data_IF_115816467200
#
_entry.id   IF_115816467200
#
_cell.length_a   1.000
_cell.length_b   1.000
_cell.length_c   1.000
_cell.angle_alpha   90.00
_cell.angle_beta   90.00
_cell.angle_gamma   90.00
#
_symmetry.space_group_name_H-M   'P 1'
#
loop_
_entity.id
_entity.type
_entity.pdbx_description
1 polymer ?
#
# COMPACT_ATOMS: atom_id res chain seq x y z
N UNK A 1 3.07 3.63 -12.20
CA UNK A 1 2.11 3.70 -11.49
C UNK A 1 1.03 2.65 -11.73
N UNK A 2 0.52 2.03 -10.34
CA UNK A 2 -0.79 1.40 -9.92
C UNK A 2 -1.64 2.22 -9.29
N UNK A 3 -2.83 2.02 -9.83
CA UNK A 3 -4.30 2.49 -9.34
C UNK A 3 -5.11 2.41 -8.79
N UNK A 4 -5.74 1.36 -7.57
CA UNK A 4 -6.85 0.30 -7.25
C UNK A 4 -7.69 1.31 -6.32
N UNK A 5 -8.99 0.87 -6.53
CA UNK A 5 -9.69 1.10 -6.09
C UNK A 5 -10.04 0.59 -4.58
N UNK A 6 -10.57 1.20 -3.53
CA UNK A 6 -11.37 0.30 -2.18
C UNK A 6 -12.49 0.84 -2.08
N UNK A 7 -13.42 -0.11 -1.88
CA UNK A 7 -15.15 0.07 -1.82
C UNK A 7 -15.94 0.34 -3.46
N UNK A 8 -17.30 -0.20 -3.28
CA UNK A 8 -18.14 1.11 -3.85
C UNK A 8 -19.44 1.37 -2.99
N UNK A 9 -19.71 2.81 -3.34
CA UNK A 9 -18.54 3.77 -3.96
C UNK A 9 -17.61 3.66 -3.27
N UNK A 10 -16.32 4.05 -4.85
CA UNK A 10 -15.01 4.18 -3.67
C UNK A 10 -14.61 5.25 -3.44
N UNK A 11 -13.76 4.30 -1.88
CA UNK A 11 -13.73 5.69 -0.47
C UNK A 11 -12.27 5.62 -0.50
N UNK A 12 -11.36 5.35 -1.28
CA UNK A 12 -9.92 4.95 -1.25
C UNK A 12 -9.06 4.40 -2.13
N UNK A 13 -8.28 4.78 -2.36
CA UNK A 13 -7.40 4.15 -3.76
C UNK A 13 -5.73 3.84 -3.20
N UNK A 14 -5.39 3.02 -3.67
CA UNK A 14 -4.19 2.30 -3.59
C UNK A 14 -3.22 2.62 -4.50
N UNK A 15 -2.13 3.53 -4.43
CA UNK A 15 -1.39 3.77 -5.51
C UNK A 15 0.55 3.73 -5.57
N UNK A 16 0.79 2.62 -6.06
CA UNK A 16 2.10 1.98 -6.32
C UNK A 16 2.68 2.34 -7.25
N UNK A 17 3.95 2.94 -6.30
CA UNK A 17 4.97 3.31 -7.44
C UNK A 17 6.60 2.54 -7.65
N UNK A 18 7.10 2.66 -8.58
CA UNK A 18 8.26 2.24 -8.72
C UNK A 18 9.32 3.07 -9.03
N UNK A 19 10.97 3.04 -8.18
CA UNK A 19 11.46 3.78 -8.23
C UNK A 19 12.78 3.07 -9.01
N UNK A 20 13.66 3.36 -10.06
CA UNK A 20 14.30 2.75 -10.86
C UNK A 20 16.19 3.28 -10.18
N UNK A 21 15.71 4.00 -9.30
CA UNK A 21 17.17 4.86 -8.90
C UNK A 21 16.97 3.87 -7.32
N UNK A 22 16.51 3.84 -6.76
CA UNK A 22 16.73 3.33 -5.01
C UNK A 22 16.72 1.74 -5.30
N UNK A 23 15.55 1.38 -6.85
CA UNK A 23 15.47 -0.49 -6.70
C UNK A 23 14.36 -0.53 -5.38
N UNK A 24 13.41 0.05 -5.47
CA UNK A 24 12.24 -0.51 -4.46
C UNK A 24 10.66 0.45 -4.97
N UNK A 25 9.91 -0.23 -4.56
CA UNK A 25 8.55 -0.07 -4.82
C UNK A 25 8.18 0.99 -3.36
N UNK A 26 6.98 1.66 -3.58
CA UNK A 26 6.00 2.30 -2.05
C UNK A 26 4.60 2.05 -3.13
N UNK A 27 3.95 2.43 -1.71
CA UNK A 27 2.39 1.95 -1.60
C UNK A 27 1.74 3.14 -0.66
N UNK A 28 0.82 4.08 -1.17
CA UNK A 28 0.14 4.97 -0.24
C UNK A 28 -1.50 4.19 -0.54
N UNK A 29 -2.26 4.67 0.77
CA UNK A 29 -3.85 4.16 0.33
C UNK A 29 -4.21 5.64 0.34
N UNK A 30 -4.75 6.22 -0.48
CA UNK A 30 -5.57 7.55 -0.35
C UNK A 30 -6.90 7.75 -0.16
N UNK A 31 -7.37 8.87 0.51
CA UNK A 31 -9.01 9.22 0.92
C UNK A 31 -9.18 9.47 -0.51
N UNK A 32 -10.54 9.42 -0.94
CA UNK A 32 -11.59 9.67 -1.94
C UNK A 32 -12.65 10.19 -1.60
N UNK A 33 -13.54 10.93 -2.47
CA UNK A 33 -15.09 11.38 -2.28
C UNK A 33 -15.79 11.28 -0.94
N UNK A 34 -16.31 10.75 -0.38
CA UNK A 34 -16.87 11.29 1.24
C UNK A 34 -15.79 10.83 2.08
N UNK A 35 -15.02 9.89 1.65
CA UNK A 35 -13.68 9.90 3.30
C UNK A 35 -12.48 11.18 2.70
N UNK A 36 -12.74 11.85 2.61
CA UNK A 36 -11.56 13.02 2.35
C UNK A 36 -11.77 13.45 3.59
N UNK A 37 -10.65 13.66 4.14
CA UNK A 37 -10.73 14.69 5.47
C UNK A 37 -11.48 14.20 6.23
N UNK A 38 -11.71 13.14 6.51
CA UNK A 38 -12.39 12.13 7.78
C UNK A 38 -11.40 11.71 8.33
N UNK A 39 -11.34 11.37 9.42
CA UNK A 39 -10.43 10.87 10.66
C UNK A 39 -11.08 9.38 10.80
N UNK A 40 -10.35 8.59 9.90
CA UNK A 40 -10.83 6.74 9.61
C UNK A 40 -9.41 6.46 9.53
N UNK A 41 -9.86 4.90 10.20
CA UNK A 41 -8.11 3.79 10.43
C UNK A 41 -8.30 3.42 9.10
N UNK A 42 -6.91 3.47 8.64
CA UNK A 42 -6.44 3.71 7.23
C UNK A 42 -5.14 3.40 7.08
N UNK A 43 -4.69 1.89 6.30
CA UNK A 43 -4.16 1.22 6.32
C UNK A 43 -3.35 1.31 4.77
N UNK A 44 -2.00 1.13 4.56
CA UNK A 44 -1.33 0.75 3.39
C UNK A 44 -0.13 -0.10 3.74
N UNK A 45 -0.07 -1.30 3.12
CA UNK A 45 0.59 -2.56 3.32
C UNK A 45 0.90 -2.82 2.10
N UNK A 46 2.64 -3.03 2.16
CA UNK A 46 3.07 -3.82 1.16
C UNK A 46 3.96 -4.52 1.40
N UNK A 47 4.97 -5.61 0.30
CA UNK A 47 5.88 -6.90 0.40
C UNK A 47 6.09 -7.02 -0.95
N UNK A 48 7.46 -7.72 -1.06
CA UNK A 48 7.84 -8.42 -2.55
C UNK A 48 6.56 -9.60 -2.40
N UNK A 49 6.10 -9.60 -3.40
CA UNK A 49 5.38 -11.17 -4.35
C UNK A 49 6.56 -12.15 -4.01
N UNK A 50 5.86 -13.53 -3.83
CA UNK A 50 6.41 -15.27 -3.33
C UNK A 50 6.64 -15.42 -2.07
N UNK A 51 6.59 -16.61 -1.91
CA UNK A 51 6.63 -17.35 -0.68
C UNK A 51 7.64 -16.86 0.48
N UNK A 52 8.76 -16.23 0.12
CA UNK A 52 9.27 -15.94 1.64
C UNK A 52 9.34 -14.54 2.18
N UNK A 53 8.27 -13.70 2.16
CA UNK A 53 7.98 -12.60 2.34
C UNK A 53 6.40 -12.30 2.90
N UNK A 54 6.26 -12.48 4.65
CA UNK A 54 5.06 -12.44 5.11
C UNK A 54 4.66 -11.18 5.16
N UNK A 55 3.08 -10.53 5.38
CA UNK A 55 2.69 -9.68 5.51
C UNK A 55 3.62 -8.78 6.92
N UNK A 56 3.98 -7.42 6.45
CA UNK A 56 4.31 -6.65 7.51
C UNK A 56 3.40 -6.08 8.67
N UNK A 57 4.03 -6.27 9.92
CA UNK A 57 2.86 -5.80 10.75
C UNK A 57 2.97 -4.28 11.55
N UNK A 58 1.29 -3.61 10.95
CA UNK A 58 1.40 -2.30 11.27
C UNK A 58 1.31 -1.63 12.70
N UNK A 59 1.74 -0.90 13.44
CA UNK A 59 1.97 0.51 12.16
C UNK A 59 2.90 1.02 12.01
N UNK A 60 4.14 0.11 12.87
CA UNK A 60 5.90 0.46 12.88
C UNK A 60 6.62 -0.44 12.04
N UNK A 61 5.81 -1.58 11.33
CA UNK A 61 7.21 -1.95 10.46
C UNK A 61 7.54 -1.58 9.42
N UNK A 62 8.41 -2.02 8.53
CA UNK A 62 8.79 -1.48 6.78
C UNK A 62 7.86 -2.61 6.39
N UNK A 63 7.38 -1.53 5.40
CA UNK A 63 5.89 -1.95 4.41
C UNK A 63 4.19 -2.26 4.84
N UNK A 64 4.38 -1.16 6.39
CA UNK A 64 2.94 -1.19 6.84
C UNK A 64 3.14 0.15 7.65
N UNK A 65 2.19 0.80 7.35
CA UNK A 65 1.69 1.88 7.96
C UNK A 65 0.38 2.18 7.81
N UNK A 66 -0.70 2.38 9.37
CA UNK A 66 -1.69 1.65 9.89
C UNK A 66 -2.46 2.42 11.14
N UNK A 67 -2.90 3.00 10.82
CA UNK A 67 -3.40 4.43 12.40
C UNK A 67 -4.72 4.78 11.63
N UNK A 68 -5.01 6.18 12.66
CA UNK A 68 -6.26 6.80 12.12
C UNK A 68 -5.32 8.48 11.47
N UNK A 69 -5.97 8.54 9.54
CA UNK A 69 -5.03 9.14 9.23
C UNK A 69 -6.87 9.84 8.70
N UNK A 70 -6.85 11.45 8.18
CA UNK A 70 -7.19 12.10 7.62
C UNK A 70 -7.93 11.98 5.81
N UNK A 71 -6.31 11.58 5.48
CA UNK A 71 -5.97 11.68 4.05
C UNK A 71 -5.46 10.88 3.03
N UNK A 72 -4.22 10.29 4.33
CA UNK A 72 -3.62 9.23 3.36
C UNK A 72 -2.93 8.28 4.35
N UNK A 73 -2.81 6.73 4.33
CA UNK A 73 -1.70 6.79 5.14
C UNK A 73 -0.41 6.30 3.69
N UNK A 74 0.58 5.95 4.44
CA UNK A 74 2.05 5.99 3.88
C UNK A 74 2.55 7.23 3.24
N UNK A 75 3.75 7.17 2.64
CA UNK A 75 4.45 5.91 1.76
C UNK A 75 5.20 4.96 2.76
N UNK A 76 4.68 3.67 2.30
CA UNK A 76 5.19 2.48 2.77
C UNK A 76 6.48 1.71 1.41
N UNK A 77 7.29 1.13 2.10
CA UNK A 77 8.11 0.49 0.99
C UNK A 77 8.56 -0.70 0.83
N UNK A 78 8.85 -1.60 0.02
CA UNK A 78 9.47 -2.59 0.27
C UNK A 78 10.95 -2.52 0.99
N UNK A 79 10.87 -3.73 1.34
CA UNK A 79 12.92 -3.47 2.44
C UNK A 79 13.59 -3.33 2.12
N UNK A 80 14.28 -2.51 2.39
CA UNK A 80 15.49 -1.72 2.23
C UNK A 80 16.17 -3.30 1.61
N UNK A 81 17.20 -3.03 0.56
CA UNK A 81 18.16 -4.31 0.09
C UNK A 81 17.99 -5.04 -0.65
N UNK A 82 16.09 -5.09 -0.90
CA UNK A 82 16.16 -5.71 -1.97
C UNK A 82 15.91 -5.55 -2.72
N UNK A 83 16.48 -5.78 -3.74
CA UNK A 83 16.41 -5.08 -5.80
C UNK A 83 15.00 -5.88 -5.95
N UNK A 84 14.01 -4.88 -6.24
CA UNK A 84 13.08 -5.27 -6.99
C UNK A 84 12.64 -5.05 -8.73
N UNK A 85 13.57 -4.74 -9.15
CA UNK A 85 13.91 -4.88 -10.52
C UNK A 85 13.27 -6.11 -11.35
N UNK A 86 12.40 -6.54 -11.78
CA UNK A 86 11.57 -7.10 -12.66
C UNK A 86 10.90 -8.05 -11.09
N UNK A 87 10.68 -7.63 -10.32
CA UNK A 87 10.05 -8.36 -8.97
C UNK A 87 8.59 -7.33 -8.97
N UNK A 88 7.20 -8.19 -8.64
CA UNK A 88 6.11 -8.04 -8.30
C UNK A 88 6.05 -7.69 -6.84
N UNK A 89 4.83 -6.80 -6.46
CA UNK A 89 4.44 -6.45 -5.00
C UNK A 89 3.22 -6.87 -4.93
N UNK A 90 3.00 -7.64 -3.57
CA UNK A 90 1.34 -8.09 -2.86
C UNK A 90 1.42 -6.51 -2.35
N UNK A 91 0.16 -6.11 -2.50
CA UNK A 91 -0.21 -4.79 -1.76
C UNK A 91 -1.87 -4.60 -0.78
N UNK A 92 -1.74 -4.57 0.11
CA UNK A 92 -2.99 -4.26 0.92
C UNK A 92 -3.76 -3.22 1.26
N UNK A 93 -4.78 -2.57 1.03
CA UNK A 93 -5.26 -1.57 1.55
C UNK A 93 -6.55 -1.30 2.23
N UNK A 94 -6.66 -0.65 3.35
CA UNK A 94 -7.82 -0.32 4.41
C UNK A 94 -8.26 0.99 4.46
N UNK A 95 -9.45 0.98 4.97
CA UNK A 95 -9.81 2.31 5.14
C UNK A 95 -11.52 2.01 6.13
N UNK A 96 -11.25 2.40 7.17
CA UNK A 96 -12.50 1.78 8.15
C UNK A 96 -12.37 0.13 7.92
N UNK A 97 -13.36 -0.21 7.93
CA UNK A 97 -13.65 -2.06 7.80
C UNK A 97 -13.76 -2.32 6.26
N UNK A 98 -13.11 -1.38 5.25
CA UNK A 98 -13.53 -1.86 3.87
C UNK A 98 -11.59 -2.53 3.28
N UNK A 99 -11.76 -2.94 3.09
CA UNK A 99 -10.16 -3.49 2.48
C UNK A 99 -10.32 -4.46 1.13
N UNK A 100 -8.83 -4.01 0.43
CA UNK A 100 -8.69 -4.92 -0.87
C UNK A 100 -7.27 -5.26 -0.92
N UNK A 101 -7.14 -6.36 -0.64
CA UNK A 101 -5.46 -6.69 -1.17
C UNK A 101 -5.65 -7.32 -2.65
N UNK A 102 -4.41 -7.36 -3.08
CA UNK A 102 -3.89 -7.70 -4.36
C UNK A 102 -1.95 -8.29 -4.82
N UNK A 103 -2.13 -8.88 -5.37
CA UNK A 103 -0.95 -10.06 -5.50
C UNK A 103 -0.41 -10.34 -6.26
N UNK A 104 0.65 -9.96 -6.89
CA UNK A 104 1.63 -10.29 -7.81
C UNK A 104 1.06 -9.25 -9.07
N UNK A 105 1.36 -7.81 -8.68
CA UNK A 105 1.24 -6.42 -9.39
C UNK A 105 1.93 -5.37 -9.26
N UNK A 106 2.31 -4.18 -10.23
CA UNK A 106 3.21 -3.60 -10.54
C UNK A 106 4.46 -3.82 -10.63
N UNK A 107 5.00 -4.79 -11.54
CA UNK A 107 6.33 -5.43 -11.83
C UNK A 107 7.55 -3.98 -11.55
N UNK A 108 9.03 -3.88 -11.12
CA UNK A 108 9.76 -3.01 -11.08
C UNK A 108 10.75 -3.58 -12.44
#
# INVERSE_FOLDING_TARGET
>A
MGHYAIGSPVKAYMDVYWSSTTKRNCLVTNHTGATYGVLLYTQATIKPSGSGYSWPSCPSSVGCDGEMYRYYAGPVYTPAGVDMSNKCVDIKGYIMDIGRTLTNIHCG
#
